data_IF_459513842855
#
_entry.id   IF_459513842855
#
_cell.length_a   1.000
_cell.length_b   1.000
_cell.length_c   1.000
_cell.angle_alpha   90.00
_cell.angle_beta   90.00
_cell.angle_gamma   90.00
#
_symmetry.space_group_name_H-M   'P 1'
#
loop_
_entity.id
_entity.type
_entity.pdbx_description
1 polymer ?
#
# COMPACT_ATOMS: atom_id res chain seq x y z
N UNK A 1 17.55 -28.73 -4.24
CA UNK A 1 17.34 -27.68 -4.06
C UNK A 1 18.34 -26.53 -4.85
N UNK A 2 17.63 -25.47 -5.43
CA UNK A 2 18.62 -24.97 -6.30
C UNK A 2 19.16 -23.60 -4.98
N UNK A 3 20.65 -24.08 -4.69
CA UNK A 3 21.18 -23.32 -3.24
C UNK A 3 21.37 -22.09 -4.44
N UNK A 4 20.45 -20.80 -3.96
CA UNK A 4 20.74 -19.50 -4.77
C UNK A 4 21.87 -18.96 -3.52
N UNK A 5 23.47 -18.76 -4.78
CA UNK A 5 24.56 -18.43 -3.55
C UNK A 5 24.03 -17.08 -3.38
N UNK A 6 23.69 -16.18 -1.79
CA UNK A 6 23.60 -14.87 -1.86
C UNK A 6 25.01 -14.22 -1.38
N UNK A 7 25.74 -13.34 -2.32
CA UNK A 7 26.90 -12.75 -1.69
C UNK A 7 26.89 -12.33 -0.56
N UNK A 8 27.36 -12.43 0.64
CA UNK A 8 27.59 -12.41 1.96
C UNK A 8 28.54 -10.95 2.58
N UNK A 9 29.50 -11.04 1.38
CA UNK A 9 30.40 -9.64 1.54
C UNK A 9 29.55 -8.17 0.73
N UNK A 10 28.82 -7.67 1.23
CA UNK A 10 27.85 -6.61 0.66
C UNK A 10 27.21 -6.06 1.77
N UNK A 11 27.25 -4.91 2.05
CA UNK A 11 25.98 -3.92 2.88
C UNK A 11 24.67 -4.79 3.12
N UNK A 12 23.96 -4.72 1.79
CA UNK A 12 22.62 -5.47 2.20
C UNK A 12 22.84 -6.68 2.94
N UNK A 13 23.61 -7.42 3.20
CA UNK A 13 23.78 -8.83 3.85
C UNK A 13 24.56 -8.18 5.71
N UNK A 14 25.27 -7.16 5.31
CA UNK A 14 25.43 -6.85 6.58
C UNK A 14 24.53 -6.20 7.36
N UNK A 15 23.76 -5.13 6.34
CA UNK A 15 22.23 -5.07 7.73
C UNK A 15 21.22 -5.91 7.50
N UNK A 16 21.23 -6.76 7.41
CA UNK A 16 20.65 -8.04 7.60
C UNK A 16 20.49 -8.50 8.73
N UNK A 17 22.56 -9.20 8.61
CA UNK A 17 22.99 -9.46 10.30
C UNK A 17 22.23 -9.19 11.02
N UNK A 18 22.83 -7.47 11.20
CA UNK A 18 22.83 -6.82 12.34
C UNK A 18 20.72 -6.72 12.48
N UNK A 19 20.32 -6.87 11.33
CA UNK A 19 18.47 -6.81 11.95
C UNK A 19 18.06 -8.08 12.52
N UNK A 20 18.17 -9.18 11.89
CA UNK A 20 18.23 -10.27 12.42
C UNK A 20 19.10 -11.17 13.75
N UNK A 21 20.32 -9.82 14.54
CA UNK A 21 20.66 -10.77 15.52
C UNK A 21 19.89 -11.57 16.48
N UNK A 22 19.77 -12.64 17.10
CA UNK A 22 19.39 -13.06 17.73
C UNK A 22 19.29 -12.81 19.30
N UNK A 23 20.25 -12.20 19.73
CA UNK A 23 20.59 -11.51 21.18
C UNK A 23 19.71 -9.88 21.02
N UNK A 24 18.43 -9.57 21.52
CA UNK A 24 18.02 -8.25 21.89
C UNK A 24 18.35 -7.16 21.95
N UNK A 25 19.62 -7.40 22.90
CA UNK A 25 20.23 -6.05 23.10
C UNK A 25 21.34 -5.76 21.96
N UNK A 26 21.74 -6.72 21.39
CA UNK A 26 23.00 -6.64 20.26
C UNK A 26 21.97 -6.45 18.96
N UNK A 27 20.58 -6.42 19.00
CA UNK A 27 20.28 -5.96 17.74
C UNK A 27 20.14 -5.01 17.51
N UNK A 28 20.26 -4.19 15.86
CA UNK A 28 20.35 -2.68 15.74
C UNK A 28 19.03 -2.07 15.82
N UNK A 29 18.96 -0.64 16.43
CA UNK A 29 18.08 -0.11 16.67
C UNK A 29 17.12 0.39 15.30
N UNK A 30 16.19 0.63 15.07
CA UNK A 30 15.35 1.01 14.21
C UNK A 30 15.87 2.43 13.40
N UNK A 31 16.66 3.30 14.19
CA UNK A 31 17.45 4.48 13.70
C UNK A 31 19.07 4.42 13.76
N UNK A 32 19.58 3.12 13.90
CA UNK A 32 20.69 3.03 13.14
C UNK A 32 20.66 2.44 12.16
N UNK A 33 19.69 1.44 11.94
CA UNK A 33 19.55 0.47 10.64
C UNK A 33 19.10 1.97 9.74
N UNK A 34 18.43 2.48 9.86
CA UNK A 34 18.59 4.09 8.73
C UNK A 34 19.59 4.67 8.61
N UNK A 35 20.69 4.67 9.38
CA UNK A 35 21.87 5.67 9.34
C UNK A 35 22.78 4.52 8.72
N UNK A 36 22.43 3.45 8.51
CA UNK A 36 23.20 2.23 7.90
C UNK A 36 23.98 2.51 6.57
N UNK A 37 25.17 2.46 5.98
CA UNK A 37 25.49 2.73 4.81
C UNK A 37 25.18 2.35 3.31
N UNK A 38 24.21 1.05 3.63
CA UNK A 38 23.49 0.81 2.86
C UNK A 38 22.18 1.82 2.11
N UNK A 39 21.70 2.39 2.88
CA UNK A 39 21.00 3.62 2.35
C UNK A 39 21.39 4.78 1.74
N UNK A 40 22.83 4.68 1.60
CA UNK A 40 23.83 5.70 1.46
C UNK A 40 24.72 5.64 -0.22
N UNK A 41 24.63 4.05 -0.22
CA UNK A 41 25.31 4.00 -1.82
C UNK A 41 23.76 3.82 -2.67
N UNK A 42 24.68 4.43 -3.47
CA UNK A 42 24.08 4.05 -5.29
C UNK A 42 23.19 2.90 -5.14
N UNK A 43 22.24 2.27 -5.42
CA UNK A 43 20.94 3.64 -5.80
C UNK A 43 20.27 4.12 -4.51
N UNK A 44 20.30 5.38 -4.40
CA UNK A 44 19.88 5.83 -3.12
C UNK A 44 18.01 5.23 -2.83
N UNK A 45 17.04 5.50 -1.67
CA UNK A 45 16.38 5.24 -1.40
C UNK A 45 15.27 6.09 -2.49
N UNK A 46 14.24 6.01 -2.39
CA UNK A 46 13.15 6.70 -3.43
C UNK A 46 11.85 6.47 -2.59
N UNK A 47 11.40 7.29 -2.84
CA UNK A 47 9.56 8.01 -1.69
C UNK A 47 9.38 6.79 -2.46
N UNK A 48 8.47 6.33 -3.70
CA UNK A 48 7.70 5.83 -4.80
C UNK A 48 9.13 4.43 -4.77
N UNK A 49 9.06 3.18 -4.27
CA UNK A 49 9.31 1.93 -4.12
C UNK A 49 9.54 1.70 -5.93
N UNK A 50 8.60 1.48 -6.68
CA UNK A 50 8.32 1.58 -7.94
C UNK A 50 9.17 2.46 -9.19
N UNK A 51 10.11 3.28 -8.33
CA UNK A 51 10.29 4.58 -9.32
C UNK A 51 9.74 4.97 -10.77
N UNK A 52 8.28 5.43 -10.51
CA UNK A 52 7.43 5.35 -11.37
C UNK A 52 7.32 4.58 -12.56
N UNK A 53 7.55 3.58 -12.79
CA UNK A 53 7.64 1.81 -13.14
C UNK A 53 6.22 1.75 -12.86
N UNK A 54 5.85 0.77 -14.15
CA UNK A 54 4.80 -0.23 -13.97
C UNK A 54 4.42 -1.17 -12.75
N UNK A 55 3.53 -1.07 -11.95
CA UNK A 55 3.59 -1.82 -10.45
C UNK A 55 2.69 -3.42 -11.26
N UNK A 56 3.82 -4.43 -11.18
CA UNK A 56 3.43 -6.19 -11.88
C UNK A 56 2.54 -6.40 -10.74
N UNK A 57 2.41 -6.04 -9.40
CA UNK A 57 1.60 -6.61 -8.52
C UNK A 57 -0.14 -6.44 -8.58
N UNK A 58 -0.61 -8.03 -8.68
CA UNK A 58 -2.36 -7.40 -9.12
C UNK A 58 -2.75 -7.13 -8.23
N UNK A 59 -4.23 -6.75 -8.06
CA UNK A 59 -5.30 -5.83 -7.00
C UNK A 59 -5.30 -6.98 -6.27
N UNK A 60 -5.55 -6.96 -5.05
CA UNK A 60 -6.55 -7.63 -4.40
C UNK A 60 -8.07 -7.88 -4.55
N UNK A 61 -7.87 -9.56 -4.45
CA UNK A 61 -8.99 -10.05 -5.58
C UNK A 61 -10.23 -10.26 -3.51
N UNK A 62 -11.07 -10.42 -4.07
CA UNK A 62 -12.23 -10.34 -2.78
C UNK A 62 -12.04 -12.52 -2.78
N UNK A 63 -11.89 -12.44 -1.46
CA UNK A 63 -12.24 -13.81 -1.30
C UNK A 63 -14.09 -14.29 -0.68
N UNK A 64 -15.06 -14.72 -1.16
CA UNK A 64 -16.03 -15.07 -0.72
C UNK A 64 -15.63 -16.18 0.24
N UNK A 65 -15.88 -15.81 1.57
CA UNK A 65 -15.89 -17.11 2.66
C UNK A 65 -17.29 -17.75 2.48
N UNK A 66 -17.77 -17.65 1.62
CA UNK A 66 -19.12 -18.79 1.44
C UNK A 66 -18.43 -19.58 0.31
N UNK A 67 -17.48 -20.81 1.02
CA UNK A 67 -17.90 -21.93 0.69
C UNK A 67 -19.15 -22.77 1.50
N UNK A 68 -19.56 -23.30 0.18
CA UNK A 68 -21.04 -24.31 0.66
C UNK A 68 -22.04 -23.56 1.18
N UNK A 69 -22.97 -22.88 0.11
CA UNK A 69 -24.76 -23.65 -0.57
C UNK A 69 -24.45 -23.10 -2.18
N UNK A 70 -24.87 -24.04 -2.87
CA UNK A 70 -25.52 -23.76 -4.21
C UNK A 70 -25.45 -23.05 -5.32
N UNK A 71 -24.81 -23.72 -6.54
CA UNK A 71 -24.73 -23.13 -7.78
C UNK A 71 -26.08 -22.36 -8.20
N UNK A 72 -25.67 -20.89 -8.62
CA UNK A 72 -26.45 -20.56 -9.68
C UNK A 72 -25.71 -19.31 -10.54
N UNK A 73 -25.20 -19.54 -11.51
CA UNK A 73 -25.07 -18.32 -12.73
C UNK A 73 -24.91 -16.58 -12.37
N UNK A 74 -23.81 -16.24 -12.79
CA UNK A 74 -23.56 -14.87 -13.50
C UNK A 74 -23.98 -13.79 -12.58
N UNK A 75 -23.60 -13.08 -12.11
CA UNK A 75 -23.27 -11.56 -12.07
C UNK A 75 -22.19 -10.65 -11.80
N UNK A 76 -21.21 -9.95 -12.77
CA UNK A 76 -20.98 -8.81 -12.45
C UNK A 76 -21.21 -7.82 -11.50
N UNK A 77 -20.17 -7.61 -10.52
CA UNK A 77 -20.54 -6.92 -9.54
C UNK A 77 -19.17 -5.73 -9.48
N UNK A 78 -19.46 -4.96 -9.84
CA UNK A 78 -19.15 -3.21 -9.63
C UNK A 78 -18.67 -2.46 -8.43
N UNK A 79 -17.32 -2.15 -8.41
CA UNK A 79 -17.28 -1.88 -7.04
C UNK A 79 -17.99 -0.47 -6.59
N UNK A 80 -18.56 -0.51 -4.96
CA UNK A 80 -19.43 0.68 -5.31
C UNK A 80 -18.25 2.24 -5.25
N UNK A 81 -18.66 3.08 -6.22
CA UNK A 81 -18.27 4.65 -5.95
C UNK A 81 -18.23 5.10 -4.56
N UNK A 82 -17.49 5.47 -4.17
CA UNK A 82 -17.38 6.07 -2.56
C UNK A 82 -17.22 7.11 -2.92
N UNK A 83 -18.40 8.46 -3.10
CA UNK A 83 -18.69 9.49 -3.18
C UNK A 83 -17.98 10.38 -1.66
N UNK A 84 -16.58 10.75 -1.78
CA UNK A 84 -16.00 11.67 -0.65
C UNK A 84 -16.59 13.38 -1.01
N UNK A 85 -17.53 13.43 -0.31
CA UNK A 85 -18.44 15.07 0.18
C UNK A 85 -16.86 15.56 -0.13
N UNK A 86 -16.91 16.64 -0.59
CA UNK A 86 -15.89 18.24 -0.97
C UNK A 86 -16.96 19.16 -0.40
N UNK A 87 -16.94 19.36 1.16
CA UNK A 87 -16.85 20.91 1.40
C UNK A 87 -15.93 22.10 0.54
N UNK A 88 -17.06 23.45 0.42
CA UNK A 88 -16.03 24.37 0.16
C UNK A 88 -17.00 25.49 0.37
N UNK A 89 -16.73 26.28 1.09
CA UNK A 89 -17.47 27.71 1.06
C UNK A 89 -17.75 28.95 0.10
N UNK A 90 -18.62 29.28 -0.07
CA UNK A 90 -18.96 30.96 -0.52
C UNK A 90 -19.13 31.14 -1.84
N UNK A 91 -20.10 31.88 -2.63
CA UNK A 91 -20.57 32.86 -2.53
C UNK A 91 -21.40 33.36 -3.65
N UNK A 92 -22.60 33.67 -3.81
CA UNK A 92 -23.47 34.55 -4.74
C UNK A 92 -24.97 34.53 -4.59
N UNK A 93 -25.54 35.60 -4.95
CA UNK A 93 -26.85 36.22 -5.00
C UNK A 93 -27.99 35.61 -5.28
N UNK A 94 -28.92 36.49 -5.27
CA UNK A 94 -30.16 36.09 -5.53
C UNK A 94 -31.68 35.60 -5.94
N UNK A 95 -32.77 35.50 -5.21
CA UNK A 95 -34.25 34.48 -6.12
C UNK A 95 -35.00 34.28 -5.55
N UNK A 96 -36.37 34.36 -4.97
CA UNK A 96 -36.83 33.59 -4.04
C UNK A 96 -37.66 32.52 -4.43
N UNK A 97 -38.38 31.85 -3.06
CA UNK A 97 -38.63 30.60 -2.99
C UNK A 97 -40.07 30.73 -3.26
N UNK A 98 -40.44 29.11 -3.95
CA UNK A 98 -41.51 28.78 -4.40
C UNK A 98 -41.55 26.83 -3.88
N UNK A 99 -42.57 26.71 -2.76
CA UNK A 99 -43.52 25.93 -2.85
C UNK A 99 -43.46 24.27 -3.08
N UNK A 100 -43.63 23.47 -2.44
CA UNK A 100 -43.63 21.91 -2.34
C UNK A 100 -45.42 21.93 -2.81
N UNK A 101 -45.97 21.22 -4.16
CA UNK A 101 -46.79 20.02 -4.61
C UNK A 101 -46.20 19.11 -5.49
N UNK A 102 -46.47 17.62 -4.67
CA UNK A 102 -46.56 16.68 -5.58
C UNK A 102 -48.08 15.93 -5.71
N UNK A 103 -48.42 16.00 -7.17
CA UNK A 103 -49.45 15.44 -7.39
C UNK A 103 -49.36 13.34 -7.13
#
# INVERSE_FOLDING_TARGET
MEHKKIKTDNLQFDLLQKMLTMDPLKRITAYDAMEHPYFKEEPLPTEDVFASRNIPYEKRSFMNDDADDKASASKHIQPPIHNVMQQQPQSGLEGPANKRIKM
#
